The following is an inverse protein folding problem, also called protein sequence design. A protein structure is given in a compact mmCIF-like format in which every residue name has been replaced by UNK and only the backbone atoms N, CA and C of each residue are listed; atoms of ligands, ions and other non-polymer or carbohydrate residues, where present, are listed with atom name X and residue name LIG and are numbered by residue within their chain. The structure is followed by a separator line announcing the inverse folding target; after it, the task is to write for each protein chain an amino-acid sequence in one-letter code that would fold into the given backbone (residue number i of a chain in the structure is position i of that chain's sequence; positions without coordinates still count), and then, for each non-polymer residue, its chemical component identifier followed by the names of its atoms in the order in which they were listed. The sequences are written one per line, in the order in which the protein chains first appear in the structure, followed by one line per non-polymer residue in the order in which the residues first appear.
data_IF_622987925713
#
_entry.id   IF_622987925713
#
_cell.length_a   1.000
_cell.length_b   1.000
_cell.length_c   1.000
_cell.angle_alpha   90.00
_cell.angle_beta   90.00
_cell.angle_gamma   90.00
#
_symmetry.space_group_name_H-M   'P 1'
#
loop_
_entity.id
_entity.type
_entity.pdbx_description
1 polymer ?
#
# COMPACT_ATOMS: atom_id res chain seq x y z
N UNK A 1 25.61 -21.45 29.51
CA UNK A 1 24.21 -21.19 29.41
C UNK A 1 23.83 -20.61 28.07
N UNK A 2 23.25 -21.06 27.81
CA UNK A 2 21.93 -21.10 26.51
C UNK A 2 21.81 -19.54 26.48
N UNK A 3 22.27 -18.42 25.72
CA UNK A 3 21.31 -17.09 25.99
C UNK A 3 20.96 -16.85 24.73
N UNK A 4 19.25 -16.98 24.74
CA UNK A 4 18.21 -16.88 23.74
C UNK A 4 17.97 -15.53 23.91
N UNK A 5 18.21 -14.41 23.11
CA UNK A 5 17.86 -13.55 22.84
C UNK A 5 16.88 -13.49 21.71
N UNK A 6 15.74 -13.70 21.80
CA UNK A 6 14.41 -13.34 20.96
C UNK A 6 13.41 -13.09 21.73
N UNK A 7 12.66 -11.62 21.45
CA UNK A 7 12.04 -11.94 20.55
C UNK A 7 12.11 -9.94 20.17
N UNK A 8 12.25 -9.39 19.14
CA UNK A 8 11.92 -8.03 19.15
C UNK A 8 10.19 -8.32 18.61
N UNK A 9 9.56 -7.78 19.86
CA UNK A 9 7.99 -8.03 19.58
C UNK A 9 7.68 -6.38 19.48
N UNK A 10 7.70 -6.63 17.51
CA UNK A 10 6.76 -5.01 17.48
C UNK A 10 5.36 -5.54 18.06
N UNK A 11 4.81 -4.62 19.04
CA UNK A 11 3.47 -4.37 18.96
C UNK A 11 3.00 -3.53 17.78
N UNK A 12 2.16 -4.32 16.92
CA UNK A 12 1.75 -3.43 16.10
C UNK A 12 0.56 -2.59 16.68
N UNK A 13 0.85 -1.16 16.30
CA UNK A 13 -0.45 -0.40 16.78
C UNK A 13 -1.86 -0.51 16.12
N UNK A 14 -2.55 -0.73 17.69
CA UNK A 14 -4.28 -0.99 16.59
C UNK A 14 -5.30 -0.30 17.32
N UNK A 15 -6.37 -0.44 16.08
CA UNK A 15 -7.19 0.31 16.45
C UNK A 15 -8.48 -0.36 16.66
N UNK A 16 -9.48 -0.87 17.79
CA UNK A 16 -10.23 -1.48 17.91
C UNK A 16 -11.87 -0.96 18.13
N UNK A 17 -12.59 -1.32 17.18
CA UNK A 17 -14.05 -0.56 17.25
C UNK A 17 -15.02 -1.86 16.68
N UNK A 18 -15.78 -2.26 18.05
CA UNK A 18 -16.68 -3.39 18.24
C UNK A 18 -16.17 -4.84 17.13
N UNK A 19 -15.92 -5.47 16.71
CA UNK A 19 -15.31 -6.70 15.97
C UNK A 19 -14.26 -6.27 14.73
N UNK A 20 -14.08 -5.11 14.40
CA UNK A 20 -13.22 -4.18 13.87
C UNK A 20 -12.12 -4.64 14.53
N UNK A 21 -10.88 -4.49 13.90
CA UNK A 21 -9.38 -4.86 14.35
C UNK A 21 -8.35 -3.64 13.08
N UNK A 22 -7.97 -3.05 13.30
CA UNK A 22 -7.60 -2.34 12.23
C UNK A 22 -6.23 -1.95 12.24
N UNK A 23 -4.88 -2.33 11.99
CA UNK A 23 -3.78 -2.01 11.91
C UNK A 23 -3.45 -0.53 11.43
N UNK A 24 -2.69 -0.24 12.69
CA UNK A 24 -2.70 1.74 12.48
C UNK A 24 -1.23 1.65 11.26
N UNK A 25 -0.34 0.66 12.11
CA UNK A 25 1.02 0.83 11.37
C UNK A 25 1.00 0.65 9.52
N UNK A 26 0.50 -0.19 9.18
CA UNK A 26 -0.26 -1.05 8.15
C UNK A 26 -1.17 0.41 7.67
N UNK A 27 -2.20 0.91 8.21
CA UNK A 27 -2.97 2.21 7.58
C UNK A 27 -2.06 3.36 7.27
N UNK A 28 -0.78 3.90 7.70
CA UNK A 28 0.26 4.83 7.76
C UNK A 28 1.08 4.68 6.84
N UNK A 29 1.49 3.39 6.85
CA UNK A 29 2.10 3.22 5.27
C UNK A 29 1.23 2.54 4.26
N UNK A 30 0.34 2.54 3.77
CA UNK A 30 -0.40 2.39 3.17
C UNK A 30 -0.82 3.55 2.28
N UNK A 31 -1.30 4.53 3.22
CA UNK A 31 -1.35 5.57 2.98
C UNK A 31 -0.71 6.47 2.31
N UNK A 32 0.75 6.46 2.97
CA UNK A 32 2.07 7.29 2.86
C UNK A 32 2.26 6.61 1.22
N UNK A 33 2.11 5.56 0.62
CA UNK A 33 2.53 5.10 -0.25
C UNK A 33 1.52 5.77 -1.55
N UNK A 34 0.40 5.94 -1.46
CA UNK A 34 -0.86 6.38 -1.91
C UNK A 34 -0.49 7.68 -2.23
N UNK A 35 -0.05 8.66 -1.41
CA UNK A 35 0.08 9.75 -1.31
C UNK A 35 1.41 10.53 -2.01
N UNK A 36 2.13 9.27 -2.01
CA UNK A 36 3.86 9.47 -3.07
C UNK A 36 3.80 9.51 -4.29
N UNK A 37 2.29 8.59 -4.46
CA UNK A 37 1.56 8.44 -6.17
C UNK A 37 0.83 9.37 -6.49
N UNK A 38 0.11 9.75 -6.03
CA UNK A 38 -1.12 11.44 -5.73
C UNK A 38 0.27 12.69 -6.16
N UNK A 39 1.42 12.71 -5.56
CA UNK A 39 1.93 13.79 -5.34
C UNK A 39 3.35 13.33 -7.11
N UNK A 40 3.29 12.08 -7.26
CA UNK A 40 4.02 11.99 -8.33
C UNK A 40 3.54 11.93 -9.87
N UNK A 41 2.19 11.44 -9.83
CA UNK A 41 1.58 11.03 -10.90
C UNK A 41 1.43 11.93 -12.21
N UNK A 42 1.32 13.18 -12.35
CA UNK A 42 1.33 14.45 -12.81
C UNK A 42 2.58 14.94 -12.94
N UNK A 43 3.81 14.13 -12.00
CA UNK A 43 5.27 15.57 -11.88
C UNK A 43 6.48 14.16 -12.43
N UNK A 44 6.63 13.15 -11.68
CA UNK A 44 8.11 12.31 -11.94
C UNK A 44 7.33 10.78 -11.60
N UNK A 45 7.01 10.31 -13.00
CA UNK A 45 7.05 8.84 -12.52
C UNK A 45 8.15 7.40 -12.39
N UNK A 46 9.05 8.35 -11.34
CA UNK A 46 10.41 7.50 -11.64
C UNK A 46 10.50 6.48 -10.10
N UNK A 47 11.64 6.50 -10.08
CA UNK A 47 12.03 5.03 -9.08
C UNK A 47 10.87 5.20 -7.73
N UNK A 48 10.58 6.10 -7.18
CA UNK A 48 9.82 6.69 -5.44
C UNK A 48 8.35 5.93 -5.75
N UNK A 49 7.71 6.69 -7.30
CA UNK A 49 6.55 6.38 -7.57
C UNK A 49 6.57 4.29 -8.32
N UNK A 50 7.46 4.50 -9.01
CA UNK A 50 7.29 2.65 -9.14
C UNK A 50 7.26 1.75 -7.70
N UNK A 51 8.15 2.12 -6.74
CA UNK A 51 8.17 1.69 -5.52
C UNK A 51 6.90 1.34 -4.76
N UNK A 52 6.36 2.98 -4.76
CA UNK A 52 5.02 3.12 -3.83
C UNK A 52 3.87 2.18 -4.90
N UNK A 53 3.84 2.20 -6.19
CA UNK A 53 3.36 1.46 -7.13
C UNK A 53 3.35 -0.47 -6.83
N UNK A 54 4.82 -1.16 -7.07
CA UNK A 54 4.86 -2.07 -6.18
C UNK A 54 4.51 -2.95 -4.39
N UNK A 55 4.65 -1.21 -4.04
CA UNK A 55 4.35 -1.92 -2.43
C UNK A 55 2.48 -1.78 -2.82
N UNK A 56 1.42 -0.98 -3.36
CA UNK A 56 0.41 -0.98 -3.13
C UNK A 56 -0.24 -2.20 -4.48
N UNK A 57 0.52 -3.02 -5.02
CA UNK A 57 0.18 -3.74 -5.77
C UNK A 57 0.64 -5.42 -5.29
N UNK A 58 0.81 -5.35 -3.96
CA UNK A 58 0.93 -6.60 -3.26
C UNK A 58 -0.53 -6.92 -2.36
N UNK A 59 -1.37 -5.78 -2.18
CA UNK A 59 -2.67 -5.97 -1.77
C UNK A 59 -4.09 -5.47 -2.90
N UNK A 60 -3.83 -4.28 -3.83
CA UNK A 60 -4.67 -3.97 -4.24
C UNK A 60 -4.50 -4.31 -5.74
N UNK A 61 -4.85 -4.09 -6.83
CA UNK A 61 -4.85 -4.50 -8.08
C UNK A 61 -4.25 -2.94 -8.73
N UNK A 62 -3.43 -3.58 -9.57
CA UNK A 62 -2.36 -1.92 -10.46
C UNK A 62 -2.54 -2.44 -11.69
N UNK A 63 -2.55 -1.82 -12.82
CA UNK A 63 -2.51 -1.73 -13.88
C UNK A 63 -1.36 -1.59 -14.76
N UNK A 64 -0.17 -1.74 -14.30
CA UNK A 64 1.00 -2.05 -14.58
C UNK A 64 1.19 -2.49 -16.50
N UNK A 65 -0.20 -2.80 -17.26
CA UNK A 65 0.37 -3.27 -18.49
C UNK A 65 -0.44 -1.79 -18.84
N UNK A 66 -1.05 -0.87 -18.43
CA UNK A 66 -1.18 0.28 -19.04
C UNK A 66 -0.01 0.89 -19.47
N UNK A 67 0.99 0.90 -18.99
CA UNK A 67 2.24 1.62 -18.24
C UNK A 67 2.74 1.35 -20.07
N UNK A 68 2.43 0.03 -20.60
CA UNK A 68 3.44 -0.13 -21.61
C UNK A 68 2.77 0.33 -23.28
N UNK A 69 2.62 2.00 -22.77
CA UNK A 69 2.44 2.95 -24.05
C UNK A 69 3.44 3.82 -24.36
N UNK A 70 3.15 4.47 -25.25
CA UNK A 70 3.97 5.23 -26.09
C UNK A 70 5.18 6.25 -25.15
N UNK A 71 4.59 6.83 -24.09
CA UNK A 71 4.63 7.87 -23.10
C UNK A 71 5.58 7.13 -22.05
N UNK A 72 4.99 5.52 -21.58
CA UNK A 72 5.80 4.83 -20.74
C UNK A 72 5.28 5.41 -19.36
N UNK A 73 4.50 6.16 -19.40
CA UNK A 73 3.81 6.94 -17.97
C UNK A 73 1.80 6.40 -17.93
N UNK A 74 1.70 6.29 -16.37
CA UNK A 74 0.45 5.46 -16.15
C UNK A 74 -0.55 6.49 -16.71
N UNK A 75 -1.44 6.16 -17.51
CA UNK A 75 -2.44 7.19 -17.93
C UNK A 75 -3.42 7.41 -16.65
N UNK A 76 -3.78 8.76 -16.99
CA UNK A 76 -4.62 9.29 -15.76
C UNK A 76 -5.85 8.47 -15.21
N UNK A 77 -6.66 8.22 -16.35
CA UNK A 77 -7.99 7.93 -16.46
C UNK A 77 -7.93 6.63 -15.94
N UNK A 78 -6.87 5.27 -16.11
CA UNK A 78 -6.45 4.19 -15.53
C UNK A 78 -6.31 4.44 -14.02
N UNK A 79 -5.65 5.48 -14.07
CA UNK A 79 -4.78 5.72 -12.37
C UNK A 79 -5.67 5.91 -11.70
N UNK A 80 -6.68 7.08 -12.31
CA UNK A 80 -8.25 7.19 -11.39
C UNK A 80 -8.73 6.09 -10.71
N UNK A 81 -9.06 5.11 -11.96
CA UNK A 81 -9.97 3.86 -11.34
C UNK A 81 -9.44 3.22 -10.79
N UNK A 82 -7.75 2.87 -10.73
CA UNK A 82 -6.75 1.81 -9.77
C UNK A 82 -7.17 2.43 -8.71
N UNK A 83 -6.61 3.99 -8.25
CA UNK A 83 -6.74 4.57 -7.36
C UNK A 83 -8.20 4.51 -6.06
N UNK A 84 -8.92 4.37 -6.92
CA UNK A 84 -10.39 4.15 -6.04
C UNK A 84 -10.52 2.96 -5.72
N UNK A 85 -10.00 1.90 -6.63
CA UNK A 85 -10.09 0.55 -5.95
C UNK A 85 -8.89 0.41 -5.11
N UNK A 86 -8.29 0.79 -4.82
CA UNK A 86 -7.05 1.06 -3.81
C UNK A 86 -7.64 1.47 -2.11
N UNK A 87 -8.15 2.66 -2.64
CA UNK A 87 -9.21 2.96 -1.28
C UNK A 87 -10.46 1.83 -0.90
N UNK A 88 -11.19 1.63 -1.96
CA UNK A 88 -12.11 0.15 -2.01
C UNK A 88 -11.34 -0.66 -0.89
N UNK A 89 -10.34 -1.30 -1.91
CA UNK A 89 -9.95 -2.45 -1.11
C UNK A 89 -9.12 -2.12 0.45
N UNK A 90 -8.61 -0.82 1.00
CA UNK A 90 -8.27 -0.83 1.67
C UNK A 90 -9.49 -0.94 3.29
N UNK A 91 -10.88 -0.18 2.49
CA UNK A 91 -11.80 0.04 3.62
C UNK A 91 -12.73 -1.31 3.29
N UNK A 92 -12.25 -1.99 2.61
CA UNK A 92 -12.79 -3.71 2.65
C UNK A 92 -12.44 -4.52 3.93
N UNK A 93 -10.95 -4.39 3.75
CA UNK A 93 -10.00 -4.85 4.80
C UNK A 93 -9.52 -4.59 6.08
N UNK A 94 -9.80 -3.56 6.07
CA UNK A 94 -8.93 -2.63 7.14
C UNK A 94 -9.25 -3.06 8.83
N UNK A 95 -10.22 -3.89 8.54
CA UNK A 95 -11.02 -4.81 10.27
C UNK A 95 -10.23 -6.06 10.29
N UNK A 96 -9.55 -6.83 9.71
CA UNK A 96 -9.17 -7.65 9.27
C UNK A 96 -7.22 -7.64 10.22
N UNK A 97 -6.83 -6.74 10.55
CA UNK A 97 -5.82 -6.87 10.96
C UNK A 97 -4.54 -7.09 10.22
N UNK A 98 -4.35 -6.43 9.32
CA UNK A 98 -3.45 -6.48 8.11
C UNK A 98 -2.34 -6.63 8.21
N UNK A 99 -1.75 -7.46 7.84
CA UNK A 99 0.35 -8.07 8.70
C UNK A 99 0.98 -7.87 7.05
N UNK A 100 1.94 -6.59 6.94
CA UNK A 100 3.07 -6.44 5.84
C UNK A 100 3.60 -7.97 5.34
N UNK A 101 2.60 -7.99 3.74
CA UNK A 101 3.66 -9.37 3.05
C UNK A 101 5.05 -8.94 3.48
N UNK A 102 5.71 -10.18 3.48
CA UNK A 102 7.04 -10.50 3.38
C UNK A 102 7.38 -9.80 1.86
N UNK A 103 9.03 -9.85 1.68
CA UNK A 103 9.26 -9.36 0.60
C UNK A 103 9.92 -10.68 -0.26
#
# INVERSE_FOLDING_TARGET
MINCVNTVEKNNNIFVHGDCIENLDFKEEYFSNIKVIDSLINRSEGSQFNKSLVFISKYSHVSFESRLNYAGLYPSGIYEKDRKGWIDWYEKNKCKNIQFKKK
#
